data_IF_212081485441
#
_entry.id   IF_212081485441
#
_cell.length_a   1.000
_cell.length_b   1.000
_cell.length_c   1.000
_cell.angle_alpha   90.00
_cell.angle_beta   90.00
_cell.angle_gamma   90.00
#
_symmetry.space_group_name_H-M   'P 1'
#
loop_
_entity.id
_entity.type
_entity.pdbx_description
1 polymer ?
#
# COMPACT_ATOMS: atom_id res chain seq x y z
N UNK A 1 15.23 4.69 7.94
CA UNK A 1 14.03 5.57 7.38
C UNK A 1 13.95 6.07 5.88
N UNK A 2 13.15 5.28 5.16
CA UNK A 2 13.39 6.09 3.60
C UNK A 2 13.47 7.59 3.73
N UNK A 3 13.93 8.16 2.70
CA UNK A 3 13.85 9.36 2.35
C UNK A 3 12.10 10.10 1.94
N UNK A 4 11.84 9.29 1.74
CA UNK A 4 9.96 9.16 1.76
C UNK A 4 9.65 9.57 3.08
N UNK A 5 9.53 8.58 3.77
CA UNK A 5 8.99 8.53 5.44
C UNK A 5 9.60 9.91 6.18
N UNK A 6 10.90 10.05 5.91
CA UNK A 6 11.47 11.42 6.35
C UNK A 6 10.67 12.40 5.62
N UNK A 7 10.52 12.70 4.73
CA UNK A 7 9.55 14.06 4.02
C UNK A 7 8.35 14.09 4.69
N UNK A 8 7.65 13.18 4.58
CA UNK A 8 6.24 12.83 4.96
C UNK A 8 6.33 13.23 6.70
N UNK A 9 7.11 12.93 7.64
CA UNK A 9 7.01 13.21 8.54
C UNK A 9 7.95 14.67 8.94
N UNK A 10 8.62 15.74 8.22
CA UNK A 10 8.58 16.90 7.98
C UNK A 10 7.31 17.86 7.80
N UNK A 11 6.60 17.01 6.55
CA UNK A 11 5.38 17.86 6.05
C UNK A 11 4.44 17.49 6.99
N UNK A 12 3.99 16.21 7.90
CA UNK A 12 3.29 16.52 9.18
C UNK A 12 3.79 17.60 10.33
N UNK A 13 5.17 17.88 10.39
CA UNK A 13 5.28 18.78 11.27
C UNK A 13 5.15 19.60 10.77
N UNK A 14 5.18 20.42 9.61
CA UNK A 14 4.83 21.99 9.05
C UNK A 14 3.03 21.76 9.32
N UNK A 15 2.55 21.19 9.06
CA UNK A 15 0.54 21.12 9.29
C UNK A 15 0.45 21.12 10.55
N UNK A 16 1.33 20.64 11.72
CA UNK A 16 1.22 20.24 13.41
C UNK A 16 1.54 21.64 13.75
N UNK A 17 2.78 22.94 13.37
CA UNK A 17 2.86 24.03 13.44
C UNK A 17 1.54 24.92 13.43
N UNK A 18 0.94 24.51 11.62
CA UNK A 18 -0.02 25.35 11.51
C UNK A 18 -1.13 25.36 12.26
N UNK A 19 -1.44 23.79 12.77
CA UNK A 19 -2.80 23.91 13.99
C UNK A 19 -2.34 24.56 14.89
N UNK A 20 -0.69 25.08 15.81
CA UNK A 20 -0.78 25.13 16.67
C UNK A 20 -0.99 27.14 16.47
N UNK A 21 -0.85 27.08 15.49
CA UNK A 21 -1.04 29.00 15.07
C UNK A 21 -2.91 29.19 14.69
N UNK A 22 -3.77 28.26 15.39
CA UNK A 22 -4.82 28.39 14.91
C UNK A 22 -5.85 27.59 13.53
N UNK A 23 -4.51 27.14 12.73
CA UNK A 23 -5.28 26.46 11.52
C UNK A 23 -6.20 25.08 11.62
N UNK A 24 -6.95 25.14 11.37
CA UNK A 24 -8.36 24.18 12.11
C UNK A 24 -7.42 23.34 10.69
N UNK A 25 -7.30 21.55 11.19
CA UNK A 25 -6.29 20.87 10.68
C UNK A 25 -7.01 19.26 10.69
N UNK A 26 -7.21 18.59 10.11
CA UNK A 26 -7.27 16.58 10.13
C UNK A 26 -6.32 16.11 9.16
N UNK A 27 -5.62 15.06 9.56
CA UNK A 27 -4.36 14.31 8.96
C UNK A 27 -5.16 13.21 9.08
N UNK A 28 -5.00 12.51 8.09
CA UNK A 28 -5.48 10.97 7.79
C UNK A 28 -3.88 10.45 6.64
N UNK A 29 -3.90 9.71 7.18
CA UNK A 29 -2.62 8.64 7.08
C UNK A 29 -2.92 7.75 6.58
N UNK A 30 -3.41 7.26 5.63
CA UNK A 30 -3.71 5.59 4.69
C UNK A 30 -2.60 5.14 4.98
N UNK A 31 -2.58 3.81 4.89
CA UNK A 31 -1.89 2.00 4.63
C UNK A 31 -1.61 2.76 2.83
N UNK A 32 -1.62 1.18 2.84
CA UNK A 32 -1.71 0.98 1.27
C UNK A 32 -2.44 1.49 0.76
N UNK A 33 -2.77 2.25 -0.14
CA UNK A 33 -3.93 2.60 -1.09
C UNK A 33 -4.03 1.53 -2.01
N UNK A 34 -5.37 1.12 -2.68
CA UNK A 34 -5.46 0.21 -3.76
C UNK A 34 -6.64 0.85 -4.43
N UNK A 35 -6.02 1.08 -5.70
CA UNK A 35 -7.08 2.10 -6.63
C UNK A 35 -6.62 1.74 -8.05
N UNK A 36 -7.86 2.06 -9.03
CA UNK A 36 -7.37 2.06 -10.70
C UNK A 36 -6.44 3.47 -11.32
N UNK A 37 -5.31 3.05 -11.61
CA UNK A 37 -4.28 4.43 -12.20
C UNK A 37 -3.40 4.00 -12.65
N UNK A 38 -2.02 4.67 -12.69
CA UNK A 38 -0.69 4.31 -13.49
C UNK A 38 -0.32 2.95 -13.06
N UNK A 39 -0.83 1.95 -13.72
CA UNK A 39 0.13 0.16 -13.61
C UNK A 39 1.60 0.03 -13.24
N UNK A 40 2.45 1.35 -13.38
CA UNK A 40 3.62 1.17 -13.56
C UNK A 40 4.27 2.06 -12.66
N UNK A 41 3.56 2.60 -11.60
CA UNK A 41 3.84 3.57 -10.21
C UNK A 41 3.15 3.37 -9.10
N UNK A 42 3.31 3.36 -8.01
CA UNK A 42 2.86 3.56 -6.88
C UNK A 42 2.48 2.14 -6.14
N UNK A 43 1.14 1.83 -5.38
CA UNK A 43 0.43 0.47 -5.19
C UNK A 43 0.04 -0.57 -6.28
N UNK A 44 -0.68 0.57 -7.50
CA UNK A 44 -1.22 -0.48 -8.09
C UNK A 44 0.39 -1.06 -9.19
N UNK A 45 1.18 -0.79 -9.20
CA UNK A 45 2.07 -2.30 -9.55
C UNK A 45 1.93 -3.29 -9.25
N UNK A 46 1.84 -3.53 -7.74
CA UNK A 46 1.41 -4.53 -6.80
C UNK A 46 0.03 -5.72 -7.67
N UNK A 47 -0.81 -4.81 -8.13
CA UNK A 47 -1.88 -5.61 -9.10
C UNK A 47 -1.23 -5.86 -10.15
N UNK A 48 -0.35 -5.37 -11.05
CA UNK A 48 0.17 -5.83 -11.99
C UNK A 48 1.11 -6.61 -11.98
N UNK A 49 1.80 -6.49 -11.02
CA UNK A 49 2.79 -7.81 -10.78
C UNK A 49 1.91 -9.00 -9.98
N UNK A 50 1.06 -9.15 -9.61
CA UNK A 50 0.26 -9.92 -9.26
C UNK A 50 -0.73 -10.98 -10.17
N UNK A 51 -0.89 -10.28 -11.01
CA UNK A 51 -1.78 -10.26 -12.46
C UNK A 51 -1.17 -11.03 -13.38
N UNK A 52 0.19 -11.01 -13.73
CA UNK A 52 0.86 -11.50 -14.40
C UNK A 52 1.25 -13.16 -13.20
N UNK A 53 0.76 -13.48 -12.37
CA UNK A 53 0.77 -15.14 -12.10
C UNK A 53 2.04 -15.39 -11.27
N UNK A 54 2.51 -14.70 -10.25
CA UNK A 54 4.22 -14.94 -9.93
C UNK A 54 4.13 -16.07 -8.69
N UNK A 55 4.96 -17.04 -8.87
CA UNK A 55 5.19 -18.57 -7.74
C UNK A 55 5.44 -17.86 -6.18
N UNK A 56 6.11 -16.50 -6.53
CA UNK A 56 7.20 -16.39 -5.29
C UNK A 56 6.17 -15.38 -4.37
N UNK A 57 6.18 -15.63 -2.78
CA UNK A 57 5.22 -14.49 -1.97
C UNK A 57 6.50 -14.34 -0.82
N UNK A 58 6.10 -13.02 -0.19
CA UNK A 58 7.13 -13.04 0.98
C UNK A 58 5.98 -13.40 2.37
N UNK A 59 6.89 -13.31 3.36
CA UNK A 59 5.86 -13.61 4.56
C UNK A 59 5.41 -12.12 5.72
N UNK A 60 5.89 -11.00 4.79
CA UNK A 60 5.06 -9.41 4.95
C UNK A 60 4.07 -9.35 5.46
N UNK A 61 3.52 -8.57 6.28
CA UNK A 61 1.96 -8.22 6.32
C UNK A 61 1.99 -6.89 6.23
N UNK A 62 0.72 -6.34 5.52
CA UNK A 62 0.71 -4.66 5.27
C UNK A 62 -0.98 -4.73 5.49
N UNK A 63 -0.94 -3.28 6.10
CA UNK A 63 -2.56 -2.52 6.02
C UNK A 63 -2.89 -2.38 4.11
N UNK A 64 -4.11 -2.39 4.05
CA UNK A 64 -5.07 -2.17 2.74
C UNK A 64 -5.95 -1.21 2.76
N UNK A 65 -6.02 -0.20 1.96
CA UNK A 65 -7.70 0.68 1.77
C UNK A 65 -8.08 1.07 0.65
N UNK A 66 -9.49 0.96 0.33
CA UNK A 66 -9.77 1.08 -0.77
C UNK A 66 -9.58 2.76 -1.04
N UNK A 67 -9.09 3.48 -2.41
CA UNK A 67 -9.11 4.90 -2.34
C UNK A 67 -10.07 5.54 -2.33
N UNK A 68 -11.72 4.94 -2.64
CA UNK A 68 -12.59 5.87 -2.48
C UNK A 68 -13.01 5.67 -1.03
N UNK A 69 -12.56 4.55 -0.05
CA UNK A 69 -13.16 4.98 1.45
C UNK A 69 -11.71 6.01 1.52
N UNK A 70 -10.64 6.09 1.44
CA UNK A 70 -9.63 6.94 1.94
C UNK A 70 -9.99 8.64 1.60
N UNK A 71 -10.85 8.82 0.22
CA UNK A 71 -11.37 9.86 -0.16
C UNK A 71 -12.78 10.34 0.94
N UNK A 72 -13.59 9.01 0.81
CA UNK A 72 -14.53 9.08 1.59
C UNK A 72 -14.58 9.92 3.39
N UNK A 73 -13.77 9.09 3.44
CA UNK A 73 -13.15 9.00 4.87
C UNK A 73 -12.97 10.54 5.41
N UNK A 74 -11.65 11.11 4.61
CA UNK A 74 -11.22 12.47 4.49
C UNK A 74 -12.30 13.38 4.26
N UNK A 75 -13.23 13.00 3.11
CA UNK A 75 -14.45 14.58 3.09
C UNK A 75 -15.44 14.62 4.78
N UNK A 76 -15.87 13.21 5.15
CA UNK A 76 -16.70 13.59 6.49
C UNK A 76 -15.24 13.61 7.38
N UNK A 77 -14.27 13.19 7.47
CA UNK A 77 -13.54 13.94 8.46
C UNK A 77 -12.98 15.21 8.64
N UNK A 78 -13.40 15.88 7.40
CA UNK A 78 -13.06 17.49 7.26
C UNK A 78 -14.51 18.10 8.11
N UNK A 79 -15.44 17.58 7.87
CA UNK A 79 -16.96 17.99 8.34
C UNK A 79 -17.35 17.58 9.78
N UNK A 80 -16.17 16.63 10.94
CA UNK A 80 -16.38 16.45 11.75
C UNK A 80 -15.59 17.31 12.76
N UNK A 81 -16.05 18.42 13.67
CA UNK A 81 -15.40 19.52 14.86
C UNK A 81 -14.31 18.25 15.71
N UNK A 82 -14.89 17.55 16.27
CA UNK A 82 -14.13 16.77 16.80
C UNK A 82 -12.72 16.32 16.84
N UNK A 83 -12.59 16.01 15.00
CA UNK A 83 -11.75 15.52 14.71
C UNK A 83 -10.50 16.53 13.85
N UNK A 84 -10.74 17.64 14.53
CA UNK A 84 -10.47 18.93 13.94
C UNK A 84 -8.97 18.59 14.94
N UNK A 85 -7.52 19.18 14.61
CA UNK A 85 -6.45 18.42 15.28
C UNK A 85 -6.18 16.99 15.34
N UNK A 86 -6.78 15.89 15.32
CA UNK A 86 -6.61 15.05 15.30
C UNK A 86 -5.54 14.32 13.73
N UNK A 87 -5.25 12.81 14.21
CA UNK A 87 -4.57 12.01 13.10
C UNK A 87 -5.32 11.04 13.18
N UNK A 88 -5.92 10.48 11.68
CA UNK A 88 -6.31 9.37 11.79
C UNK A 88 -5.37 8.48 10.78
N UNK A 89 -5.68 7.19 10.90
CA UNK A 89 -4.65 6.00 10.16
C UNK A 89 -5.92 5.32 9.65
N UNK A 90 -6.15 5.27 7.97
CA UNK A 90 -7.14 4.87 7.31
C UNK A 90 -6.47 3.25 6.74
N UNK A 91 -7.29 2.12 7.35
CA UNK A 91 -6.82 1.07 7.08
C UNK A 91 -7.81 0.10 6.91
N UNK A 92 -8.26 -0.72 5.78
CA UNK A 92 -9.46 -1.78 6.22
C UNK A 92 -8.93 -3.11 6.82
N UNK A 93 -8.09 -3.59 6.26
CA UNK A 93 -7.29 -4.65 6.81
C UNK A 93 -6.20 -5.23 6.68
N UNK A 94 -5.19 -5.52 7.70
CA UNK A 94 -4.69 -6.35 7.83
C UNK A 94 -4.48 -7.33 6.81
N UNK A 95 -3.83 -7.68 5.87
CA UNK A 95 -3.00 -9.18 4.77
C UNK A 95 -1.66 -9.25 4.40
N UNK A 96 -1.18 -10.29 4.97
CA UNK A 96 -0.26 -10.89 4.04
C UNK A 96 0.04 -10.90 2.90
N UNK A 97 1.27 -10.53 2.20
CA UNK A 97 1.44 -10.91 0.78
C UNK A 97 1.19 -11.96 0.12
N UNK A 98 0.91 -13.19 0.85
CA UNK A 98 0.54 -14.16 -0.29
C UNK A 98 -1.33 -14.12 -0.11
N UNK A 99 -1.94 -13.99 1.02
CA UNK A 99 -3.34 -13.25 0.37
C UNK A 99 -4.25 -12.71 -0.61
N UNK A 100 -3.18 -11.37 -0.54
CA UNK A 100 -2.73 -10.32 -1.78
C UNK A 100 -2.82 -10.81 -3.09
N UNK A 101 -1.56 -10.98 -3.13
CA UNK A 101 -1.36 -11.70 -4.45
C UNK A 101 -2.07 -13.09 -4.93
N UNK A 102 -2.33 -13.84 -3.59
CA UNK A 102 -3.48 -14.85 -4.56
C UNK A 102 -5.21 -14.34 -4.92
N UNK A 103 -5.54 -13.34 -4.42
CA UNK A 103 -6.67 -13.05 -4.50
C UNK A 103 -6.83 -12.43 -5.89
N UNK A 104 -5.40 -11.49 -6.33
CA UNK A 104 -5.07 -11.04 -7.60
C UNK A 104 -5.08 -11.87 -8.53
N UNK A 105 -4.02 -13.12 -8.38
CA UNK A 105 -3.59 -13.98 -9.49
C UNK A 105 -5.20 -15.11 -9.70
N UNK A 106 -5.85 -15.25 -8.62
CA UNK A 106 -7.24 -15.99 -8.76
C UNK A 106 -8.30 -15.28 -9.96
N UNK A 107 -8.03 -14.09 -9.26
CA UNK A 107 -9.03 -12.87 -10.40
C UNK A 107 -8.48 -12.55 -11.59
N UNK A 108 -7.42 -12.76 -11.37
CA UNK A 108 -6.50 -12.85 -13.14
C UNK A 108 -6.85 -14.09 -13.70
N UNK A 109 -7.36 -15.36 -13.29
CA UNK A 109 -7.48 -17.00 -13.85
C UNK A 109 -5.70 -17.28 -13.77
N UNK A 110 -4.71 -16.97 -13.10
CA UNK A 110 -3.48 -16.82 -12.97
C UNK A 110 -2.69 -17.86 -11.72
N UNK A 111 -1.96 -18.71 -11.76
CA UNK A 111 -1.50 -19.50 -10.79
C UNK A 111 -1.32 -18.99 -9.38
N UNK A 112 -1.63 -19.52 -8.37
CA UNK A 112 -1.47 -18.47 -7.13
C UNK A 112 -0.02 -19.01 -6.52
N UNK A 113 0.03 -17.94 -5.81
CA UNK A 113 1.79 -17.88 -5.74
C UNK A 113 2.12 -19.15 -4.49
N UNK A 114 2.94 -20.27 -4.44
CA UNK A 114 2.87 -21.06 -3.70
C UNK A 114 4.45 -21.07 -2.64
N UNK A 115 5.64 -20.21 -3.48
CA UNK A 115 6.88 -20.34 -2.87
C UNK A 115 7.30 -19.42 -1.94
N UNK A 116 7.40 -19.53 -0.62
CA UNK A 116 8.14 -18.47 0.35
C UNK A 116 9.04 -18.11 -0.04
N UNK A 117 9.87 -17.00 -0.46
CA UNK A 117 11.39 -16.14 -0.70
C UNK A 117 11.25 -15.90 0.79
N UNK A 118 12.40 -16.48 1.77
CA UNK A 118 12.56 -16.02 3.08
C UNK A 118 13.41 -14.62 2.53
N UNK A 119 13.82 -13.86 3.34
CA UNK A 119 15.11 -12.52 3.64
C UNK A 119 16.24 -12.92 3.04
N UNK A 120 16.94 -14.38 3.07
CA UNK A 120 18.22 -14.40 2.91
C UNK A 120 18.20 -14.42 0.98
N UNK A 121 17.41 -15.23 0.96
CA UNK A 121 16.93 -15.42 -0.56
C UNK A 121 16.81 -13.99 -1.44
N UNK A 122 16.54 -12.91 -0.92
CA UNK A 122 15.69 -11.99 -1.37
C UNK A 122 17.15 -11.28 -1.57
N UNK A 123 17.60 -10.92 -0.10
CA UNK A 123 18.98 -10.56 -0.29
C UNK A 123 20.18 -11.09 -1.32
N UNK A 124 19.71 -12.10 -1.34
CA UNK A 124 21.01 -13.06 -2.18
C UNK A 124 20.86 -12.09 -3.94
N UNK A 125 19.29 -12.58 -4.11
CA UNK A 125 18.90 -11.73 -5.55
C UNK A 125 19.33 -10.45 -5.83
N UNK A 126 19.08 -9.44 -4.42
CA UNK A 126 19.38 -8.35 -4.79
C UNK A 126 20.90 -7.97 -4.59
N UNK A 127 21.72 -8.78 -4.37
CA UNK A 127 23.21 -8.62 -4.23
C UNK A 127 23.66 -9.00 -5.88
N UNK A 128 22.88 -10.24 -6.44
CA UNK A 128 23.12 -10.56 -8.11
C UNK A 128 22.90 -9.62 -8.89
N UNK A 129 21.39 -8.75 -8.35
CA UNK A 129 20.72 -7.87 -9.00
C UNK A 129 22.01 -6.10 -9.02
N UNK A 130 22.68 -6.17 -8.13
CA UNK A 130 23.68 -5.15 -7.88
C UNK A 130 25.07 -5.25 -8.67
N UNK A 131 25.20 -7.02 -9.07
CA UNK A 131 26.49 -6.93 -9.51
C UNK A 131 26.14 -7.07 -11.53
N UNK A 132 24.83 -7.45 -11.32
CA UNK A 132 24.10 -7.77 -13.18
C UNK A 132 24.41 -6.01 -13.74
N UNK A 133 23.84 -5.12 -12.73
CA UNK A 133 23.63 -3.41 -12.94
C UNK A 133 24.53 -3.19 -13.58
N UNK A 134 26.26 -3.54 -12.78
CA UNK A 134 27.50 -2.91 -13.20
C UNK A 134 28.25 -3.23 -14.66
N UNK A 135 27.26 -4.31 -14.85
CA UNK A 135 27.49 -4.45 -16.47
C UNK A 135 26.43 -3.92 -17.49
N UNK A 136 25.02 -4.05 -17.31
CA UNK A 136 23.73 -3.48 -18.34
C UNK A 136 22.93 -2.87 -18.33
N UNK A 137 23.77 -1.79 -17.45
CA UNK A 137 22.93 -0.14 -17.20
C UNK A 137 21.67 -0.21 -17.06
N UNK A 138 20.48 -1.52 -16.68
CA UNK A 138 19.47 -1.36 -16.20
C UNK A 138 19.17 -0.73 -14.75
N UNK A 139 17.58 -0.26 -14.58
CA UNK A 139 17.21 0.62 -13.26
C UNK A 139 16.89 -0.86 -12.55
N UNK A 140 17.00 -0.46 -11.22
CA UNK A 140 17.13 -1.07 -9.97
C UNK A 140 15.65 -1.13 -10.04
N UNK A 141 15.46 -2.47 -9.81
CA UNK A 141 13.95 -3.69 -9.52
C UNK A 141 14.14 -3.47 -7.86
N UNK A 142 14.94 -4.04 -7.48
CA UNK A 142 15.20 -4.24 -6.05
C UNK A 142 15.90 -3.20 -5.02
N UNK A 143 15.10 -2.17 -4.64
CA UNK A 143 15.83 -1.39 -3.82
C UNK A 143 16.02 -1.95 -2.46
N UNK A 144 16.55 -1.35 -1.45
CA UNK A 144 16.94 -1.80 -0.08
C UNK A 144 15.47 -1.96 0.63
N UNK A 145 14.55 -0.54 0.43
CA UNK A 145 13.25 -0.01 0.80
C UNK A 145 12.28 -1.11 0.23
N UNK A 146 12.22 -1.85 -0.80
CA UNK A 146 11.16 -2.61 -1.32
C UNK A 146 11.79 -4.11 -0.71
N UNK A 147 12.63 -4.34 -0.53
CA UNK A 147 13.04 -5.51 -0.01
C UNK A 147 13.18 -5.92 1.83
N UNK A 148 13.13 -4.45 2.29
CA UNK A 148 12.75 -4.30 3.89
C UNK A 148 11.27 -4.39 3.87
N UNK A 149 10.43 -3.33 3.37
CA UNK A 149 9.14 -3.71 2.82
C UNK A 149 8.22 -5.11 2.74
N UNK A 150 9.31 -5.89 1.61
CA UNK A 150 8.83 -7.05 1.28
C UNK A 150 8.73 -8.21 2.67
N UNK A 151 9.61 -8.12 3.52
CA UNK A 151 9.55 -9.05 4.54
C UNK A 151 9.29 -8.43 6.07
N UNK A 152 8.75 -7.32 6.23
CA UNK A 152 8.60 -6.36 7.57
C UNK A 152 6.75 -6.60 7.55
N UNK A 153 6.60 -7.04 8.73
CA UNK A 153 5.03 -6.93 9.41
C UNK A 153 4.68 -5.49 9.72
N UNK A 154 3.59 -4.87 9.10
CA UNK A 154 3.06 -3.48 9.86
C UNK A 154 1.64 -4.05 10.00
N UNK A 155 1.31 -3.74 11.23
CA UNK A 155 -0.34 -4.05 11.61
C UNK A 155 -0.39 -2.24 11.74
N UNK A 156 -2.25 -2.10 11.97
CA UNK A 156 -2.54 -0.51 11.86
C UNK A 156 -3.98 -0.92 11.92
N UNK A 157 -4.30 0.26 13.40
CA UNK A 157 -5.32 -0.29 13.77
C UNK A 157 -6.51 0.74 13.31
N UNK A 158 -7.76 0.77 12.58
CA UNK A 158 -8.08 1.74 12.25
C UNK A 158 -9.65 2.32 13.62
N UNK A 159 -9.53 1.83 14.68
CA UNK A 159 -10.48 2.00 15.62
C UNK A 159 -11.09 3.10 15.97
N UNK A 160 -9.98 4.09 15.73
CA UNK A 160 -10.14 5.97 15.93
C UNK A 160 -11.40 6.44 15.02
N UNK A 161 -11.17 6.09 13.75
CA UNK A 161 -11.64 6.43 12.39
C UNK A 161 -13.66 6.15 12.79
N UNK A 162 -13.12 4.85 13.14
CA UNK A 162 -14.66 4.00 13.44
C UNK A 162 -15.24 4.10 14.73
N UNK A 163 -14.80 4.88 15.97
CA UNK A 163 -15.13 5.59 16.36
C UNK A 163 -15.76 7.17 16.32
N UNK A 164 -15.10 7.72 15.38
CA UNK A 164 -15.29 9.33 14.90
C UNK A 164 -16.01 9.28 14.23
N UNK A 165 -16.42 8.18 13.10
CA UNK A 165 -16.98 8.09 11.96
C UNK A 165 -18.26 7.18 12.12
N UNK A 166 -19.02 7.40 11.99
CA UNK A 166 -20.29 5.89 11.40
C UNK A 166 -19.81 5.37 10.42
N UNK A 167 -19.02 4.49 9.96
CA UNK A 167 -17.98 4.65 8.43
C UNK A 167 -17.56 2.85 8.57
N UNK A 168 -17.99 2.53 7.46
CA UNK A 168 -17.39 1.33 6.78
C UNK A 168 -16.60 0.90 5.93
N UNK A 169 -15.50 0.30 6.16
CA UNK A 169 -14.19 -0.09 4.86
C UNK A 169 -14.76 -0.54 3.80
N UNK A 170 -14.67 -0.66 2.60
CA UNK A 170 -15.12 -1.91 1.42
C UNK A 170 -13.97 -3.06 1.81
N UNK A 171 -14.62 -4.62 1.84
CA UNK A 171 -13.30 -5.62 1.99
C UNK A 171 -12.25 -5.28 1.26
N UNK A 172 -11.02 -5.38 1.78
CA UNK A 172 -9.75 -5.56 0.67
C UNK A 172 -10.51 -6.35 -0.25
N UNK A 173 -10.55 -7.82 -0.21
CA UNK A 173 -10.92 -8.24 -1.25
C UNK A 173 -11.78 -7.96 -2.50
N UNK A 174 -12.67 -7.51 -2.08
CA UNK A 174 -14.01 -6.57 -3.10
C UNK A 174 -12.69 -5.73 -3.90
N UNK A 175 -11.90 -4.65 -3.19
CA UNK A 175 -11.39 -4.06 -3.91
C UNK A 175 -10.16 -4.71 -4.49
N UNK A 176 -9.45 -5.64 -4.22
CA UNK A 176 -8.27 -6.81 -4.86
C UNK A 176 -9.43 -6.77 -6.71
N UNK A 177 -10.16 -7.43 -6.36
CA UNK A 177 -11.05 -8.22 -7.09
C UNK A 177 -11.52 -6.65 -8.32
N UNK A 178 -12.20 -5.82 -7.79
CA UNK A 178 -12.64 -4.31 -8.69
C UNK A 178 -10.94 -4.09 -9.62
N UNK A 179 -10.33 -3.90 -8.93
CA UNK A 179 -8.90 -3.11 -9.37
C UNK A 179 -8.37 -4.05 -10.12
N UNK A 180 -8.54 -5.29 -10.12
CA UNK A 180 -7.63 -6.78 -10.67
C UNK A 180 -8.39 -6.37 -12.07
N UNK A 181 -9.77 -6.31 -12.07
CA UNK A 181 -10.41 -6.62 -13.52
C UNK A 181 -10.07 -5.28 -14.43
N UNK A 182 -10.40 -4.21 -13.63
CA UNK A 182 -9.87 -2.92 -14.67
C UNK A 182 -8.58 -2.90 -15.00
N UNK A 183 -7.85 -3.60 -14.72
CA UNK A 183 -6.42 -3.51 -14.80
C UNK A 183 -6.01 -4.37 -16.21
N UNK A 184 -7.32 -5.66 -16.26
CA UNK A 184 -7.23 -6.35 -17.40
C UNK A 184 -8.20 -5.86 -18.23
N UNK A 185 -8.86 -5.24 -18.16
CA UNK A 185 -9.90 -4.63 -19.69
C UNK A 185 -9.11 -3.55 -20.06
N UNK A 186 -8.33 -2.92 -18.97
CA UNK A 186 -7.31 -1.92 -19.78
C UNK A 186 -6.12 -2.25 -20.99
N UNK A 187 -5.78 -3.35 -20.15
CA UNK A 187 -4.75 -4.28 -21.04
C UNK A 187 -5.14 -5.08 -22.34
N UNK A 188 -6.30 -5.07 -22.20
CA UNK A 188 -7.21 -5.41 -23.59
C UNK A 188 -7.70 -4.70 -24.53
N UNK A 189 -7.26 -3.33 -24.52
CA UNK A 189 -7.09 -2.26 -25.23
C UNK A 189 -6.04 -2.01 -26.13
#
# INVERSE_FOLDING_TARGET
MSAYSVSKFYAENIVRRGALQGLRTVVVNPSIVIGEGDWKSGSSQLIAFGAHGNFFYTKGVKGYVDVRDVARATVLLAEVPEAVGQRYILSAENLPFKAFFSIVAETAGRRLPRICIGTRALNLAAAAERELRRVTRHKQLLSESILSSAVSSSYYSNEKVLRTLDFEFTPVQETLRRVTRAYLEEKKR
#
